data_IF_271585721374
#
_entry.id   IF_271585721374
#
_cell.length_a   1.000
_cell.length_b   1.000
_cell.length_c   1.000
_cell.angle_alpha   90.00
_cell.angle_beta   90.00
_cell.angle_gamma   90.00
#
_symmetry.space_group_name_H-M   'P 1'
#
loop_
_entity.id
_entity.type
_entity.pdbx_description
1 polymer ?
#
# COMPACT_ATOMS: atom_id res chain seq x y z
N UNK A 1 17.35 2.24 1.97
CA UNK A 1 16.32 2.78 1.61
C UNK A 1 16.75 4.21 1.76
N UNK A 2 17.27 4.87 2.71
CA UNK A 2 17.57 6.47 2.62
C UNK A 2 18.73 6.83 1.79
N UNK A 3 19.53 5.99 1.38
CA UNK A 3 20.37 6.31 -0.24
C UNK A 3 19.45 6.29 -1.17
N UNK A 4 18.37 5.68 -1.31
CA UNK A 4 17.80 5.48 -2.69
C UNK A 4 16.54 6.60 -2.89
N UNK A 5 16.27 6.84 -1.72
CA UNK A 5 15.69 8.30 -1.84
C UNK A 5 15.56 9.49 -2.03
N UNK A 6 16.69 9.42 -1.76
CA UNK A 6 18.03 10.73 -2.06
C UNK A 6 18.24 10.89 -3.19
N UNK A 7 18.54 9.50 -4.29
CA UNK A 7 19.03 9.79 -5.41
C UNK A 7 17.57 9.77 -6.23
N UNK A 8 16.50 9.16 -6.00
CA UNK A 8 15.33 9.32 -6.51
C UNK A 8 14.77 10.93 -6.94
N UNK A 9 14.98 11.35 -5.46
CA UNK A 9 14.74 13.03 -5.31
C UNK A 9 15.57 13.65 -6.09
N UNK A 10 16.61 13.60 -6.28
CA UNK A 10 17.95 14.25 -6.82
C UNK A 10 17.29 14.50 -8.43
N UNK A 11 16.77 16.19 -8.52
CA UNK A 11 16.92 16.60 -10.01
C UNK A 11 17.96 16.65 -11.05
N UNK A 12 19.34 16.20 -10.58
CA UNK A 12 20.56 16.51 -11.23
C UNK A 12 20.28 14.89 -12.39
N UNK A 13 19.82 14.14 -11.54
CA UNK A 13 20.31 12.64 -12.20
C UNK A 13 18.65 12.21 -12.52
N UNK A 14 17.88 12.98 -12.72
CA UNK A 14 16.46 12.11 -13.19
C UNK A 14 16.37 12.62 -14.63
N UNK A 15 15.04 11.84 -14.89
CA UNK A 15 14.56 12.02 -16.30
C UNK A 15 13.66 13.82 -16.17
N UNK A 16 13.21 14.23 -16.89
CA UNK A 16 12.39 15.85 -17.36
C UNK A 16 11.55 16.21 -16.20
N UNK A 17 11.32 15.18 -15.33
CA UNK A 17 10.24 15.23 -14.04
C UNK A 17 11.28 15.50 -12.96
N UNK A 18 12.66 15.13 -13.26
CA UNK A 18 13.33 15.04 -11.85
C UNK A 18 13.50 13.56 -11.08
N UNK A 19 12.03 12.92 -11.52
CA UNK A 19 12.63 11.53 -10.88
C UNK A 19 13.05 10.40 -11.53
N UNK A 20 13.80 9.45 -11.19
CA UNK A 20 14.76 8.49 -11.94
C UNK A 20 14.02 7.76 -11.62
N UNK A 21 13.08 7.51 -12.73
CA UNK A 21 11.89 6.54 -12.99
C UNK A 21 12.47 4.78 -13.18
N UNK A 22 13.80 4.90 -14.04
CA UNK A 22 14.79 3.32 -13.76
C UNK A 22 14.70 2.92 -12.31
N UNK A 23 14.99 3.45 -11.36
CA UNK A 23 15.71 3.70 -9.51
C UNK A 23 14.45 3.40 -9.30
N UNK A 24 13.50 3.66 -9.43
CA UNK A 24 11.97 3.74 -8.76
C UNK A 24 10.99 2.27 -9.58
N UNK A 25 11.27 1.89 -10.54
CA UNK A 25 11.02 0.55 -11.12
C UNK A 25 12.22 -0.76 -10.43
N UNK A 26 13.43 -0.70 -10.34
CA UNK A 26 14.04 -1.45 -9.72
C UNK A 26 13.85 -1.59 -8.24
N UNK A 27 13.15 -0.42 -7.34
CA UNK A 27 12.71 -0.34 -6.19
C UNK A 27 11.96 -1.17 -5.89
N UNK A 28 10.87 -0.81 -7.30
CA UNK A 28 9.40 -1.87 -7.04
C UNK A 28 9.13 -3.24 -7.44
N UNK A 29 11.15 -3.86 -7.36
CA UNK A 29 11.20 -5.45 -7.75
C UNK A 29 10.58 -5.79 -6.37
N UNK A 30 10.22 -7.44 -6.53
CA UNK A 30 10.06 -7.93 -4.99
C UNK A 30 11.58 -8.61 -4.72
N UNK A 31 11.21 -7.95 -2.99
CA UNK A 31 12.22 -7.58 -2.07
C UNK A 31 12.90 -6.18 -2.23
N UNK A 32 11.43 -5.38 -3.01
CA UNK A 32 11.92 -4.04 -2.37
C UNK A 32 11.16 -3.34 -1.33
N UNK A 33 11.10 -1.84 -2.11
CA UNK A 33 10.23 -1.12 -1.32
C UNK A 33 8.61 -1.24 -0.68
N UNK A 34 7.91 -2.68 -1.62
CA UNK A 34 6.78 -2.83 -1.18
C UNK A 34 6.73 -4.04 -0.43
N UNK A 35 7.49 -4.28 0.17
CA UNK A 35 7.78 -5.58 1.16
C UNK A 35 8.17 -4.76 3.10
N UNK A 36 7.92 -3.40 2.84
CA UNK A 36 8.01 -2.85 4.06
C UNK A 36 6.66 -3.02 4.59
N UNK A 37 6.93 -3.78 5.74
CA UNK A 37 5.31 -4.31 6.59
C UNK A 37 4.98 -2.84 7.31
N UNK A 38 5.34 -1.85 7.42
CA UNK A 38 5.86 -0.11 8.46
C UNK A 38 5.72 -1.07 10.04
N UNK A 39 6.13 -1.55 10.21
CA UNK A 39 6.51 -2.08 11.88
C UNK A 39 7.33 -1.05 12.73
N UNK A 40 8.11 0.01 11.79
CA UNK A 40 8.74 1.06 12.86
C UNK A 40 10.11 0.94 13.74
N UNK A 41 10.06 -0.72 13.48
CA UNK A 41 11.54 -1.35 14.10
C UNK A 41 12.80 -0.47 13.97
N UNK A 42 13.08 -0.27 12.34
CA UNK A 42 14.22 0.80 11.70
C UNK A 42 14.02 2.49 12.26
N UNK A 43 13.01 2.69 12.26
CA UNK A 43 12.71 4.53 13.03
C UNK A 43 13.57 4.05 14.71
N UNK A 44 12.88 3.41 15.00
CA UNK A 44 13.22 2.97 16.60
C UNK A 44 14.52 2.72 17.13
N UNK A 45 15.09 2.16 16.38
CA UNK A 45 16.58 1.38 16.20
C UNK A 45 17.45 2.71 15.61
N UNK A 46 17.11 3.59 15.33
CA UNK A 46 18.19 4.18 14.39
C UNK A 46 18.46 5.42 14.55
N UNK A 47 19.97 5.49 15.04
CA UNK A 47 21.29 6.21 16.18
C UNK A 47 21.14 7.80 15.65
N UNK A 48 20.65 8.20 14.32
CA UNK A 48 20.69 8.60 13.08
C UNK A 48 19.80 9.98 12.67
N UNK A 49 18.32 9.68 13.74
CA UNK A 49 16.97 9.73 13.22
C UNK A 49 16.88 10.20 11.95
N UNK A 50 17.64 9.19 10.71
CA UNK A 50 16.78 9.42 9.34
C UNK A 50 15.62 8.77 9.35
N UNK A 51 14.85 8.19 10.11
CA UNK A 51 13.76 7.76 9.80
C UNK A 51 13.39 6.72 8.44
N UNK A 52 14.10 5.58 8.42
CA UNK A 52 14.36 5.18 7.04
C UNK A 52 12.66 4.52 6.54
N UNK A 53 11.68 4.34 7.16
CA UNK A 53 10.32 4.15 7.25
C UNK A 53 9.63 4.90 6.38
N UNK A 54 9.69 6.20 6.91
CA UNK A 54 9.50 7.87 6.43
C UNK A 54 9.81 7.62 4.92
N UNK A 55 10.83 7.44 4.50
CA UNK A 55 11.56 6.88 3.31
C UNK A 55 11.00 6.36 2.41
N UNK A 56 10.71 4.96 3.00
CA UNK A 56 10.10 4.13 1.96
C UNK A 56 8.89 4.67 1.80
N UNK A 57 7.99 5.13 2.41
CA UNK A 57 6.62 5.31 2.17
C UNK A 57 6.67 6.82 1.33
N UNK A 58 7.60 8.09 0.97
CA UNK A 58 8.38 8.88 0.24
C UNK A 58 8.43 8.24 -0.77
N UNK A 59 9.17 6.84 -1.41
CA UNK A 59 9.57 5.91 -2.29
C UNK A 59 8.38 5.82 -2.75
N UNK A 60 6.98 5.04 -2.25
CA UNK A 60 5.88 4.60 -2.57
C UNK A 60 5.15 5.47 -3.61
N UNK A 61 5.07 6.82 -2.77
CA UNK A 61 4.56 8.10 -3.01
C UNK A 61 4.59 7.98 -4.73
N UNK A 62 5.87 8.13 -4.75
CA UNK A 62 6.84 8.82 -6.04
C UNK A 62 6.34 7.83 -6.85
N UNK A 63 6.88 6.41 -6.59
CA UNK A 63 6.65 5.13 -7.47
C UNK A 63 4.78 5.46 -8.33
N UNK A 64 4.06 5.83 -7.17
CA UNK A 64 2.45 5.66 -7.42
C UNK A 64 2.40 7.09 -8.67
N UNK A 65 2.69 8.20 -7.83
CA UNK A 65 2.83 9.30 -9.18
C UNK A 65 3.53 9.44 -10.49
N UNK A 66 4.55 8.39 -10.39
CA UNK A 66 5.42 8.39 -11.47
C UNK A 66 4.43 6.75 -12.51
N UNK A 67 3.52 6.23 -11.85
CA UNK A 67 2.39 5.19 -12.73
C UNK A 67 2.96 3.84 -12.66
N UNK A 68 4.18 3.65 -11.55
CA UNK A 68 4.43 2.44 -10.90
C UNK A 68 3.37 1.94 -9.79
N UNK A 69 2.03 2.03 -10.32
CA UNK A 69 0.83 1.07 -9.36
C UNK A 69 0.80 0.02 -9.72
N UNK A 70 0.93 -0.89 -10.63
CA UNK A 70 0.45 -1.97 -11.34
C UNK A 70 1.16 -3.00 -10.55
N UNK A 71 1.23 -2.94 -9.05
CA UNK A 71 1.87 -4.11 -8.11
C UNK A 71 0.94 -4.65 -7.14
N UNK A 72 0.91 -5.46 -6.21
CA UNK A 72 0.12 -6.28 -5.49
C UNK A 72 0.80 -5.23 -4.32
N UNK A 73 1.74 -4.39 -4.29
CA UNK A 73 1.84 -3.54 -2.88
C UNK A 73 1.21 -2.36 -3.27
N UNK A 74 1.27 -1.67 -4.01
CA UNK A 74 -0.10 -0.38 -5.00
C UNK A 74 -0.96 -1.14 -4.46
N UNK A 75 -1.48 -1.87 -5.05
CA UNK A 75 -3.01 -2.66 -5.22
C UNK A 75 -3.31 -2.77 -3.64
N UNK A 76 -2.84 -3.05 -2.74
CA UNK A 76 -3.35 -3.05 -1.56
C UNK A 76 -3.02 -2.15 -0.63
N UNK A 77 -2.68 -0.84 -0.73
CA UNK A 77 -2.03 0.60 -0.32
C UNK A 77 -3.83 0.35 -0.28
N UNK A 78 -4.15 1.29 -1.85
CA UNK A 78 -4.77 1.82 -2.73
C UNK A 78 -6.53 0.86 -1.92
N UNK A 79 -6.36 -0.51 -1.98
CA UNK A 79 -7.32 -1.03 -1.28
C UNK A 79 -7.91 -0.59 0.00
N UNK A 80 -6.87 -0.91 0.75
CA UNK A 80 -6.84 -0.38 2.69
C UNK A 80 -7.38 1.14 2.37
N UNK A 81 -6.67 1.93 1.55
CA UNK A 81 -7.26 3.38 1.79
C UNK A 81 -8.61 3.74 1.42
N UNK A 82 -9.16 2.74 0.64
CA UNK A 82 -10.21 2.96 -0.42
C UNK A 82 -11.66 2.25 0.86
N UNK A 83 -10.98 1.29 1.01
CA UNK A 83 -11.75 0.40 2.30
C UNK A 83 -12.37 1.49 3.53
N UNK A 84 -10.98 1.96 3.67
CA UNK A 84 -11.56 2.47 5.51
C UNK A 84 -11.76 3.70 4.94
N UNK A 85 -11.62 4.67 3.77
CA UNK A 85 -12.48 5.91 3.65
C UNK A 85 -13.51 6.02 3.20
N UNK A 86 -14.22 5.03 2.68
CA UNK A 86 -15.61 4.47 2.41
C UNK A 86 -16.14 4.08 3.96
N UNK A 87 -16.17 3.03 4.88
CA UNK A 87 -16.73 2.77 5.79
C UNK A 87 -16.20 2.80 6.75
N UNK A 88 -15.06 3.34 7.17
CA UNK A 88 -14.58 3.82 8.23
C UNK A 88 -13.82 2.27 8.77
N UNK A 89 -13.87 0.83 8.06
CA UNK A 89 -13.71 -0.34 8.29
C UNK A 89 -12.80 -1.07 7.38
N UNK A 90 -11.91 -2.12 7.41
CA UNK A 90 -11.39 -2.65 6.84
C UNK A 90 -12.33 -3.74 6.10
N UNK A 91 -12.65 -3.92 4.89
CA UNK A 91 -13.18 -5.00 4.20
C UNK A 91 -12.07 -6.21 3.92
N UNK A 92 -12.45 -7.12 5.07
CA UNK A 92 -11.31 -8.21 4.74
C UNK A 92 -11.32 -9.12 3.45
N UNK A 93 -12.35 -9.17 3.26
CA UNK A 93 -12.96 -10.39 2.09
C UNK A 93 -12.31 -9.55 0.36
N UNK A 94 -12.70 -7.82 0.60
CA UNK A 94 -12.30 -7.37 -0.48
C UNK A 94 -10.87 -6.99 -0.41
N UNK A 95 -10.28 -7.14 0.09
CA UNK A 95 -8.80 -6.08 0.40
C UNK A 95 -8.15 -7.77 -0.85
N UNK A 96 -7.58 -8.59 0.06
CA UNK A 96 -7.08 -9.79 -0.46
C UNK A 96 -7.19 -10.00 -2.28
N UNK A 97 -8.98 -9.93 -2.22
CA UNK A 97 -8.66 -9.94 -3.98
C UNK A 97 -8.45 -8.45 -4.71
N UNK A 98 -8.80 -7.39 -3.94
CA UNK A 98 -7.85 -6.35 -4.58
C UNK A 98 -6.52 -6.39 -4.83
N UNK A 99 -5.76 -6.51 -3.62
CA UNK A 99 -4.78 -6.41 -3.59
C UNK A 99 -4.08 -7.77 -4.79
N UNK A 100 -4.46 -8.57 -5.33
CA UNK A 100 -3.75 -9.19 -6.13
C UNK A 100 -4.19 -8.84 -7.21
N UNK A 101 -5.50 -8.20 -7.35
CA UNK A 101 -6.07 -7.74 -8.79
C UNK A 101 -7.31 -9.04 -9.01
N UNK A 102 -8.23 -8.63 -9.48
CA UNK A 102 -9.54 -9.15 -10.10
C UNK A 102 -9.02 -9.84 -11.59
N UNK A 103 -8.22 -9.74 -12.22
CA UNK A 103 -7.80 -10.33 -13.39
C UNK A 103 -6.58 -11.79 -12.93
N UNK A 104 -6.18 -11.82 -11.84
CA UNK A 104 -5.18 -12.44 -11.47
C UNK A 104 -5.94 -14.05 -11.45
N UNK A 105 -6.36 -14.97 -12.07
CA UNK A 105 -7.07 -16.14 -11.70
C UNK A 105 -6.46 -16.77 -10.46
N UNK A 106 -4.99 -17.57 -11.35
CA UNK A 106 -4.34 -18.33 -10.43
C UNK A 106 -3.92 -18.10 -9.44
N UNK A 107 -3.91 -16.45 -9.10
CA UNK A 107 -3.60 -16.19 -7.70
C UNK A 107 -4.96 -16.49 -6.81
N UNK A 108 -5.95 -15.77 -6.89
CA UNK A 108 -7.24 -16.05 -6.56
C UNK A 108 -8.18 -17.51 -6.29
N UNK A 109 -7.77 -18.38 -7.39
CA UNK A 109 -7.62 -19.81 -7.09
C UNK A 109 -6.53 -20.45 -5.41
N UNK A 110 -5.30 -19.77 -5.69
CA UNK A 110 -4.44 -19.66 -3.88
C UNK A 110 -5.25 -19.49 -2.98
N UNK A 111 -6.06 -18.60 -3.10
CA UNK A 111 -6.87 -18.28 -1.81
C UNK A 111 -7.89 -19.65 -1.43
N UNK A 112 -8.67 -20.15 -2.32
CA UNK A 112 -9.39 -21.65 -1.58
C UNK A 112 -9.24 -21.96 -1.10
N UNK A 113 -8.08 -22.63 -0.35
CA UNK A 113 -7.99 -23.48 0.76
C UNK A 113 -8.05 -23.05 1.59
N UNK A 114 -7.60 -21.70 1.81
CA UNK A 114 -7.96 -20.54 3.04
C UNK A 114 -9.25 -20.16 3.30
N UNK A 115 -9.85 -20.33 2.07
CA UNK A 115 -11.27 -19.92 2.36
C UNK A 115 -11.95 -20.87 2.53
N UNK A 116 -11.81 -22.16 2.42
CA UNK A 116 -12.39 -23.33 2.43
C UNK A 116 -12.05 -23.53 4.31
N UNK A 117 -10.64 -23.50 4.51
CA UNK A 117 -10.46 -23.76 6.13
C UNK A 117 -11.40 -22.73 6.95
N UNK A 118 -11.68 -21.17 6.52
CA UNK A 118 -11.97 -20.63 7.17
C UNK A 118 -13.20 -20.93 7.28
N UNK A 119 -13.99 -21.22 6.48
CA UNK A 119 -15.84 -21.65 6.05
C UNK A 119 -15.55 -22.93 7.32
N UNK A 120 -14.83 -23.70 7.35
CA UNK A 120 -15.30 -25.04 8.25
C UNK A 120 -15.16 -24.82 9.48
N UNK A 121 -14.42 -23.54 9.77
CA UNK A 121 -14.21 -23.36 11.31
C UNK A 121 -14.94 -22.09 11.63
N UNK A 122 -15.49 -21.80 10.86
CA UNK A 122 -16.75 -20.57 11.53
C UNK A 122 -16.34 -19.53 11.45
N UNK A 123 -14.82 -19.20 10.68
CA UNK A 123 -13.89 -18.13 11.00
C UNK A 123 -14.35 -16.88 9.37
N UNK A 124 -15.40 -17.13 9.14
CA UNK A 124 -15.39 -16.00 7.44
C UNK A 124 -16.16 -14.88 8.39
N UNK A 125 -15.10 -13.60 7.64
CA UNK A 125 -15.09 -12.32 8.15
C UNK A 125 -16.93 -11.93 7.47
N UNK A 126 -17.52 -11.01 7.79
CA UNK A 126 -19.21 -10.74 7.54
C UNK A 126 -18.82 -10.38 6.32
N UNK A 127 -19.84 -10.35 5.18
CA UNK A 127 -19.77 -10.10 4.36
C UNK A 127 -20.49 -8.85 4.09
N UNK A 128 -20.98 -8.14 4.83
CA UNK A 128 -21.59 -7.04 4.82
C UNK A 128 -20.90 -6.07 6.30
N UNK A 129 -20.22 -5.41 6.57
CA UNK A 129 -19.81 -4.34 7.34
C UNK A 129 -20.89 -3.06 7.74
N UNK A 130 -21.16 -3.09 8.57
CA UNK A 130 -21.64 -1.57 8.91
C UNK A 130 -20.27 -0.66 8.75
N UNK A 131 -20.91 0.45 8.60
CA UNK A 131 -20.29 1.69 8.64
C UNK A 131 -20.04 1.90 10.51
N UNK A 132 -18.56 2.74 10.05
CA UNK A 132 -18.67 3.17 11.47
C UNK A 132 -19.74 4.74 11.92
N UNK A 133 -19.56 5.05 13.34
CA UNK A 133 -20.74 6.18 13.87
C UNK A 133 -20.38 7.32 13.11
N UNK A 134 -19.09 7.77 12.76
CA UNK A 134 -18.45 8.90 12.39
C UNK A 134 -17.90 8.74 10.98
N UNK A 135 -18.57 7.80 10.17
CA UNK A 135 -18.05 7.80 9.14
C UNK A 135 -17.42 8.60 7.91
N UNK A 136 -18.85 9.91 8.22
CA UNK A 136 -18.66 11.04 7.54
C UNK A 136 -17.72 12.09 7.90
N UNK A 137 -17.53 12.20 9.39
CA UNK A 137 -15.93 12.57 9.44
C UNK A 137 -14.54 12.41 8.75
N UNK A 138 -14.44 10.78 8.52
CA UNK A 138 -13.90 10.33 7.95
C UNK A 138 -13.75 10.33 6.39
N UNK A 139 -14.72 10.21 5.88
CA UNK A 139 -14.95 10.78 4.36
C UNK A 139 -14.53 12.31 4.69
N UNK A 140 -14.87 12.96 5.24
CA UNK A 140 -14.07 14.63 5.14
C UNK A 140 -12.61 14.49 5.21
N UNK A 141 -12.51 14.11 6.24
CA UNK A 141 -10.96 14.11 6.16
C UNK A 141 -10.31 13.24 4.88
N UNK A 142 -10.46 12.56 4.53
CA UNK A 142 -9.87 11.61 3.21
C UNK A 142 -10.17 12.88 2.28
N UNK A 143 -11.15 13.42 1.81
CA UNK A 143 -11.56 14.70 0.61
C UNK A 143 -11.02 15.23 0.87
N UNK A 144 -10.19 15.90 1.90
CA UNK A 144 -9.55 17.27 2.55
C UNK A 144 -7.96 16.86 2.07
N UNK A 145 -7.54 15.91 2.21
CA UNK A 145 -6.45 15.34 1.88
C UNK A 145 -5.79 15.44 0.29
N UNK A 146 -7.23 14.71 -0.47
CA UNK A 146 -7.02 14.69 -2.01
C UNK A 146 -6.72 15.77 -2.61
N UNK A 147 -7.68 16.98 -1.45
CA UNK A 147 -7.22 18.71 -2.53
C UNK A 147 -6.51 19.04 -2.01
N UNK A 148 -5.14 18.65 -1.01
CA UNK A 148 -4.10 19.25 -0.64
C UNK A 148 -2.67 18.68 -1.73
#
# INVERSE_FOLDING_TARGET
>A
MAKAYRFTADPRDGDANGVSRDRLSKLGQPTGMWDCTRCYECVQVCPKGVAPMDRIMALRDQAMEAGFDNNNGARHADAFTESVGHSGRLDELKLPVKSVGITNIPALIGFLPVGWRALTHGKLPPLVHKNVEDVDTIRRLFKKLDQS
#
